data_IF_483692603534
#
_entry.id   IF_483692603534
#
_cell.length_a   1.000
_cell.length_b   1.000
_cell.length_c   1.000
_cell.angle_alpha   90.00
_cell.angle_beta   90.00
_cell.angle_gamma   90.00
#
_symmetry.space_group_name_H-M   'P 1'
#
loop_
_entity.id
_entity.type
_entity.pdbx_description
1 polymer ?
#
# COMPACT_ATOMS: atom_id res chain seq x y z
N UNK A 1 -5.48 9.58 9.69
CA UNK A 1 -4.60 9.64 8.76
C UNK A 1 -5.16 9.36 7.59
N UNK A 2 -4.98 10.10 6.22
CA UNK A 2 -5.79 9.86 4.85
C UNK A 2 -4.78 9.05 4.18
N UNK A 3 -4.27 8.57 3.29
CA UNK A 3 -4.11 7.96 1.96
C UNK A 3 -3.54 9.03 0.75
N UNK A 4 -2.25 9.13 0.98
CA UNK A 4 -1.58 10.50 -0.19
C UNK A 4 -1.79 10.51 -1.67
N UNK A 5 -2.37 8.60 -1.75
CA UNK A 5 -2.48 8.52 -3.24
C UNK A 5 -3.77 8.33 -3.75
N UNK A 6 -4.63 7.63 -3.36
CA UNK A 6 -6.09 7.44 -3.03
C UNK A 6 -7.38 8.11 -2.00
N UNK A 7 -6.89 8.89 -1.14
CA UNK A 7 -7.47 9.30 -0.52
C UNK A 7 -8.35 9.02 0.86
N UNK A 8 -8.21 7.46 0.41
CA UNK A 8 -8.96 6.20 1.47
C UNK A 8 -8.42 6.52 2.76
N UNK A 9 -9.16 6.05 3.90
CA UNK A 9 -8.90 6.53 5.30
C UNK A 9 -8.40 4.73 5.79
N UNK A 10 -8.28 4.58 5.01
CA UNK A 10 -8.26 2.71 5.16
C UNK A 10 -6.66 2.13 5.41
N UNK A 11 -5.96 2.54 6.60
CA UNK A 11 -4.85 2.85 6.64
C UNK A 11 -4.29 2.17 7.77
N UNK A 12 -3.46 0.83 7.75
CA UNK A 12 -2.72 0.06 8.55
C UNK A 12 -1.35 0.16 8.73
N UNK A 13 -0.76 0.11 9.91
CA UNK A 13 0.76 -0.11 10.11
C UNK A 13 1.33 -1.27 10.00
N UNK A 14 1.69 -1.85 9.09
CA UNK A 14 2.75 -3.01 8.86
C UNK A 14 4.04 -3.21 9.16
N UNK A 15 4.78 -2.21 9.81
CA UNK A 15 6.11 -2.17 10.70
C UNK A 15 6.30 -1.48 11.37
N UNK A 16 6.97 -1.58 12.41
CA UNK A 16 7.75 -0.17 13.51
C UNK A 16 8.93 -0.27 13.18
N UNK A 17 10.10 0.54 13.77
CA UNK A 17 11.18 0.32 13.86
C UNK A 17 11.21 -0.44 14.98
N UNK A 18 12.62 -1.21 15.03
CA UNK A 18 12.99 -2.19 16.14
C UNK A 18 13.76 -1.70 17.33
N UNK A 19 13.65 -0.58 17.56
CA UNK A 19 14.45 0.37 18.54
C UNK A 19 13.65 1.89 18.30
N UNK A 20 13.67 2.20 19.63
CA UNK A 20 13.31 3.53 20.01
C UNK A 20 12.31 4.43 19.15
N UNK A 21 11.05 3.76 18.47
CA UNK A 21 10.23 4.20 17.91
C UNK A 21 10.13 4.96 16.38
N UNK A 22 11.62 5.28 15.82
CA UNK A 22 12.08 5.72 14.91
C UNK A 22 11.44 5.87 14.22
N UNK A 23 10.67 5.13 13.71
CA UNK A 23 9.56 4.90 12.50
C UNK A 23 8.70 3.75 12.37
N UNK A 24 7.33 4.28 11.70
CA UNK A 24 6.22 3.48 11.30
C UNK A 24 6.11 3.29 10.15
N UNK A 25 5.83 2.10 9.37
CA UNK A 25 5.29 1.91 8.26
C UNK A 25 3.78 1.72 7.74
N UNK A 26 3.55 3.23 7.39
CA UNK A 26 1.84 2.70 6.94
C UNK A 26 1.55 1.95 5.98
N UNK A 27 0.33 1.08 5.33
CA UNK A 27 -0.06 1.03 4.28
C UNK A 27 -1.79 1.08 3.69
N UNK A 28 -1.63 1.20 2.66
CA UNK A 28 -3.45 1.78 2.41
C UNK A 28 -4.00 0.14 2.19
N UNK A 29 -5.58 0.21 2.77
CA UNK A 29 -5.84 -1.02 2.60
C UNK A 29 -6.81 -1.12 1.17
N UNK A 30 -6.64 0.33 0.61
CA UNK A 30 -7.30 0.08 -0.72
C UNK A 30 -7.11 0.11 -1.88
N UNK A 31 -5.24 0.67 -2.15
CA UNK A 31 -4.78 1.21 -2.80
C UNK A 31 -3.50 0.18 -2.66
N UNK A 32 -2.98 -0.29 -1.16
CA UNK A 32 -1.95 -1.52 -1.08
C UNK A 32 -0.30 -0.14 -1.33
N UNK A 33 -0.50 1.19 -1.00
CA UNK A 33 0.61 2.28 -1.25
C UNK A 33 0.90 2.07 0.07
N UNK A 34 2.09 2.08 0.17
CA UNK A 34 2.73 1.74 1.92
C UNK A 34 4.19 2.71 2.09
N UNK A 35 4.07 3.95 2.90
CA UNK A 35 5.05 4.89 3.40
C UNK A 35 5.41 4.94 4.51
N UNK A 36 6.85 5.62 5.03
CA UNK A 36 7.19 5.64 6.08
C UNK A 36 6.41 7.12 7.17
N UNK A 37 6.60 7.05 8.25
CA UNK A 37 5.87 8.49 9.02
C UNK A 37 7.51 9.39 8.97
N UNK A 38 8.25 8.67 8.71
CA UNK A 38 9.60 10.09 8.26
C UNK A 38 9.91 10.53 6.96
N UNK A 39 8.72 9.96 5.98
CA UNK A 39 8.98 10.27 4.56
C UNK A 39 8.26 11.70 4.28
N UNK A 40 8.77 12.42 3.37
CA UNK A 40 7.85 13.68 2.69
C UNK A 40 7.53 12.98 1.57
N UNK A 41 6.66 12.64 1.62
CA UNK A 41 5.20 12.39 0.13
C UNK A 41 5.02 13.03 -0.84
N UNK A 42 5.64 12.97 -2.12
CA UNK A 42 5.68 13.16 -2.92
C UNK A 42 5.03 12.43 -4.38
N UNK A 43 3.42 13.17 -4.69
CA UNK A 43 3.37 11.55 -5.51
C UNK A 43 2.79 12.49 -6.73
N UNK A 44 3.29 12.11 -8.24
CA UNK A 44 3.13 12.77 -9.36
C UNK A 44 1.66 12.30 -9.22
N UNK A 45 0.89 13.36 -10.22
CA UNK A 45 -0.35 13.28 -10.19
C UNK A 45 -0.86 12.33 -11.26
N UNK A 46 -0.11 11.85 -12.48
CA UNK A 46 -0.23 10.69 -13.21
C UNK A 46 -0.57 9.30 -12.36
N UNK A 47 0.20 9.50 -10.67
CA UNK A 47 -0.01 7.96 -9.57
C UNK A 47 -1.03 8.35 -8.98
N UNK A 48 -1.78 9.51 -8.86
CA UNK A 48 -3.19 9.65 -8.11
C UNK A 48 -4.07 8.47 -8.64
N UNK A 49 -4.77 7.84 -7.75
CA UNK A 49 -5.57 6.51 -8.00
C UNK A 49 -6.97 7.13 -7.45
N UNK A 50 -8.09 6.73 -8.24
CA UNK A 50 -9.77 6.79 -7.89
C UNK A 50 -10.15 5.02 -7.80
N UNK A 51 -11.37 5.31 -8.10
CA UNK A 51 -11.87 4.00 -8.00
C UNK A 51 -12.17 3.08 -8.83
N UNK A 52 -12.35 4.27 -10.00
CA UNK A 52 -12.53 3.76 -11.50
C UNK A 52 -11.10 3.21 -11.95
N UNK A 53 -9.75 4.16 -12.07
CA UNK A 53 -8.59 3.51 -12.36
C UNK A 53 -8.31 2.27 -11.30
N UNK A 54 -8.21 2.02 -10.31
CA UNK A 54 -8.40 0.70 -9.19
C UNK A 54 -9.00 -0.20 -10.11
N UNK A 55 -10.16 0.05 -10.45
CA UNK A 55 -11.34 -1.17 -11.11
C UNK A 55 -10.60 -1.29 -12.48
N UNK A 56 -9.73 -0.67 -13.36
CA UNK A 56 -9.17 -0.97 -14.48
C UNK A 56 -7.83 -0.97 -14.30
N UNK A 57 -7.27 -1.99 -13.22
CA UNK A 57 -6.01 -2.44 -13.08
C UNK A 57 -5.89 -3.49 -13.17
N UNK A 58 -4.88 -3.79 -13.90
CA UNK A 58 -4.92 -5.29 -14.22
C UNK A 58 -4.18 -6.36 -13.11
N UNK A 59 -5.54 -7.57 -13.23
CA UNK A 59 -5.25 -8.73 -12.33
C UNK A 59 -4.10 -9.23 -12.31
N UNK A 60 -3.73 -9.49 -11.11
CA UNK A 60 -2.42 -10.17 -11.04
C UNK A 60 -3.16 -11.62 -11.35
N UNK A 61 -2.33 -13.28 -11.96
CA UNK A 61 -2.85 -14.01 -12.30
C UNK A 61 -2.53 -14.51 -10.63
N UNK A 62 -3.18 -15.53 -10.27
CA UNK A 62 -3.31 -16.28 -8.71
C UNK A 62 -1.75 -17.15 -8.93
N UNK A 63 -1.29 -17.13 -7.98
CA UNK A 63 -0.32 -18.26 -7.48
C UNK A 63 -0.36 -19.72 -7.96
N UNK A 64 -0.34 -20.24 -9.30
CA UNK A 64 -0.65 -21.60 -9.36
C UNK A 64 0.16 -22.60 -8.04
N UNK A 65 -0.45 -23.59 -7.60
CA UNK A 65 -0.23 -24.58 -6.40
C UNK A 65 1.08 -25.09 -6.20
N UNK A 66 1.89 -24.80 -5.29
CA UNK A 66 3.18 -25.51 -5.17
C UNK A 66 3.22 -27.44 -5.92
N UNK A 67 3.74 -27.60 -6.41
CA UNK A 67 4.02 -29.08 -7.21
C UNK A 67 4.81 -29.77 -6.28
N UNK A 68 3.95 -31.31 -5.84
CA UNK A 68 4.51 -31.94 -4.85
C UNK A 68 4.42 -31.91 -2.97
N UNK A 69 2.95 -31.11 -2.79
CA UNK A 69 2.77 -31.47 -1.42
C UNK A 69 1.60 -32.67 -1.86
N UNK A 70 2.10 -33.45 -1.68
CA UNK A 70 0.96 -35.11 -1.52
C UNK A 70 0.05 -34.81 -0.05
#
# INVERSE_FOLDING_TARGET
MECPRCKSKEIKIIAKAPVDDAWEVYSCGKCCYSWRSTEQIQIHEKFLLDDEKIKAMQVIPPIPLLKGVV
#
